data_IF_056852291148
#
_entry.id   IF_056852291148
#
_cell.length_a   1.000
_cell.length_b   1.000
_cell.length_c   1.000
_cell.angle_alpha   90.00
_cell.angle_beta   90.00
_cell.angle_gamma   90.00
#
_symmetry.space_group_name_H-M   'P 1'
#
loop_
_entity.id
_entity.type
_entity.pdbx_description
1 polymer ?
#
# COMPACT_ATOMS: atom_id res chain seq x y z
N UNK A 1 -20.37 18.33 51.83
CA UNK A 1 -19.53 18.22 50.55
C UNK A 1 -18.46 17.37 50.52
N UNK A 2 -18.78 16.32 49.48
CA UNK A 2 -18.32 15.44 49.39
C UNK A 2 -16.62 15.78 49.24
N UNK A 3 -15.45 15.71 49.98
CA UNK A 3 -14.43 15.79 49.32
C UNK A 3 -13.93 14.51 48.76
N UNK A 4 -13.83 15.47 47.55
CA UNK A 4 -13.43 14.23 46.12
C UNK A 4 -11.65 14.55 46.31
N UNK A 5 -11.04 13.60 46.12
CA UNK A 5 -9.18 13.61 46.58
C UNK A 5 -8.74 14.22 45.16
N UNK A 6 -7.58 15.16 45.55
CA UNK A 6 -7.44 15.65 44.08
C UNK A 6 -6.65 14.72 43.68
N UNK A 7 -6.17 13.53 43.54
CA UNK A 7 -5.94 12.61 42.75
C UNK A 7 -7.12 11.94 41.96
N UNK A 8 -8.18 11.86 42.14
CA UNK A 8 -9.23 11.46 41.21
C UNK A 8 -9.54 13.00 40.59
N UNK A 9 -9.53 14.17 40.53
CA UNK A 9 -9.49 15.15 40.00
C UNK A 9 -8.73 15.29 38.58
N UNK A 10 -6.89 15.03 39.36
CA UNK A 10 -5.96 15.28 38.11
C UNK A 10 -6.22 14.01 37.13
N UNK A 11 -6.60 12.98 37.44
CA UNK A 11 -6.86 12.07 36.53
C UNK A 11 -7.84 12.41 35.69
N UNK A 12 -8.83 13.32 36.04
CA UNK A 12 -10.16 13.12 35.05
C UNK A 12 -9.72 14.46 34.21
N UNK A 13 -8.57 15.76 34.91
CA UNK A 13 -8.23 16.76 33.63
C UNK A 13 -8.00 16.49 32.44
N UNK A 14 -6.89 15.35 32.10
CA UNK A 14 -6.96 14.82 31.02
C UNK A 14 -8.25 14.30 29.34
N UNK A 15 -9.16 13.87 30.38
CA UNK A 15 -10.68 13.82 29.79
C UNK A 15 -11.61 14.17 29.44
N UNK A 16 -11.58 15.59 30.69
CA UNK A 16 -12.13 16.60 30.53
C UNK A 16 -11.45 17.58 29.22
N UNK A 17 -10.36 18.04 29.09
CA UNK A 17 -9.57 18.96 28.40
C UNK A 17 -9.78 18.22 27.35
N UNK A 18 -9.50 16.87 26.88
CA UNK A 18 -9.56 15.98 25.59
C UNK A 18 -11.18 15.70 25.20
N UNK A 19 -12.45 16.87 25.81
CA UNK A 19 -13.63 16.47 25.75
C UNK A 19 -14.73 15.55 25.63
N UNK A 20 -13.42 14.30 25.78
CA UNK A 20 -14.17 12.85 25.85
C UNK A 20 -14.65 12.28 27.82
N UNK A 21 -15.16 13.04 28.78
CA UNK A 21 -15.44 12.94 30.09
C UNK A 21 -17.12 12.74 29.65
N UNK A 22 -17.67 12.87 30.79
CA UNK A 22 -18.71 12.49 31.16
C UNK A 22 -19.10 14.10 31.47
N UNK A 23 -20.36 14.42 31.20
CA UNK A 23 -21.12 15.88 31.97
C UNK A 23 -20.62 15.99 33.36
N UNK A 24 -21.05 14.76 33.92
CA UNK A 24 -20.95 15.04 35.38
C UNK A 24 -19.25 14.98 35.66
N UNK A 25 -18.60 14.63 35.18
CA UNK A 25 -17.32 14.21 35.35
C UNK A 25 -16.73 15.74 35.11
N UNK A 26 -17.00 16.58 34.00
CA UNK A 26 -16.99 17.83 33.93
C UNK A 26 -17.15 19.03 35.09
N UNK A 27 -18.52 18.77 35.63
CA UNK A 27 -19.42 19.90 36.54
C UNK A 27 -17.99 19.34 37.89
N UNK A 28 -17.92 17.96 38.01
CA UNK A 28 -17.03 17.62 39.26
C UNK A 28 -15.57 18.59 39.32
N UNK A 29 -15.03 18.27 38.30
CA UNK A 29 -13.42 19.33 37.94
C UNK A 29 -13.78 20.34 38.11
N UNK A 30 -14.82 20.99 37.58
CA UNK A 30 -15.12 22.48 37.72
C UNK A 30 -15.46 22.93 38.98
N UNK A 31 -16.03 22.49 39.98
CA UNK A 31 -16.97 22.42 41.18
C UNK A 31 -15.29 22.32 41.78
N UNK A 32 -14.47 21.61 41.90
CA UNK A 32 -13.07 21.43 42.48
C UNK A 32 -12.42 22.54 42.58
N UNK A 33 -11.86 23.07 40.98
CA UNK A 33 -10.61 24.20 40.81
C UNK A 33 -10.80 25.26 41.04
N UNK A 34 -12.27 25.42 41.81
CA UNK A 34 -12.84 26.82 41.93
C UNK A 34 -11.73 26.68 43.42
N UNK A 35 -12.11 25.54 44.07
CA UNK A 35 -11.81 25.79 45.42
C UNK A 35 -10.45 25.42 45.51
N UNK A 36 -9.68 24.64 44.83
CA UNK A 36 -8.60 24.26 44.93
C UNK A 36 -7.26 24.31 44.04
N UNK A 37 -6.36 25.53 44.43
CA UNK A 37 -5.60 26.58 43.31
C UNK A 37 -4.63 25.11 42.43
N UNK A 38 -4.16 24.33 43.77
CA UNK A 38 -3.04 23.21 42.96
C UNK A 38 -3.81 22.56 41.45
N UNK A 39 -4.95 22.26 42.13
CA UNK A 39 -5.58 21.29 40.56
C UNK A 39 -6.57 22.56 39.31
N UNK A 40 -6.24 23.64 39.88
CA UNK A 40 -6.34 24.78 38.64
C UNK A 40 -5.33 24.85 37.85
N UNK A 41 -3.89 25.20 39.13
CA UNK A 41 -2.92 25.16 37.81
C UNK A 41 -2.38 24.39 37.01
N UNK A 42 -2.83 23.05 37.53
CA UNK A 42 -2.50 21.15 36.50
C UNK A 42 -3.91 21.45 35.56
N UNK A 43 -4.78 22.64 35.93
CA UNK A 43 -6.11 22.37 34.54
C UNK A 43 -5.05 23.30 33.64
N UNK A 44 -4.78 24.13 33.98
CA UNK A 44 -4.03 25.20 33.00
C UNK A 44 -2.96 25.02 32.33
N UNK A 45 -1.88 24.19 32.95
CA UNK A 45 -0.56 23.76 32.35
C UNK A 45 -0.79 22.46 31.03
N UNK A 46 -2.17 21.89 31.48
CA UNK A 46 -2.46 20.52 30.97
C UNK A 46 -2.79 21.52 29.43
N UNK A 47 -1.78 21.38 28.21
CA UNK A 47 -1.96 21.63 26.61
C UNK A 47 -2.64 20.61 26.40
N UNK A 48 -3.91 20.28 25.91
CA UNK A 48 -4.82 19.09 25.41
C UNK A 48 -3.87 19.13 23.80
N UNK A 49 -4.06 17.58 23.60
CA UNK A 49 -3.92 16.98 22.32
C UNK A 49 -4.87 17.53 21.80
N UNK A 50 -4.83 18.11 20.58
CA UNK A 50 -5.78 17.91 19.75
C UNK A 50 -6.21 17.22 18.92
N UNK A 51 -6.94 16.22 19.02
CA UNK A 51 -7.49 14.83 17.74
C UNK A 51 -7.56 15.40 16.65
N UNK A 52 -8.06 15.95 16.23
CA UNK A 52 -7.83 16.85 14.81
C UNK A 52 -6.24 16.81 14.25
N UNK A 53 -5.27 17.48 14.91
CA UNK A 53 -3.71 17.64 14.36
C UNK A 53 -3.35 15.97 14.07
N UNK A 54 -3.63 15.08 15.15
CA UNK A 54 -3.58 13.70 15.08
C UNK A 54 -4.06 12.92 13.40
N UNK A 55 -5.23 13.43 13.42
CA UNK A 55 -5.84 13.16 12.32
C UNK A 55 -5.30 13.53 10.21
N UNK A 56 -4.28 14.72 10.56
CA UNK A 56 -4.68 15.37 9.64
C UNK A 56 -2.80 15.14 9.33
N UNK A 57 -2.35 14.65 10.00
CA UNK A 57 -0.74 14.39 10.10
C UNK A 57 -0.78 12.62 9.88
N UNK A 58 -1.74 12.08 10.07
CA UNK A 58 -1.95 10.27 9.95
C UNK A 58 -2.26 10.09 8.63
N UNK A 59 -3.21 10.99 7.93
CA UNK A 59 -4.10 11.09 6.63
C UNK A 59 -2.54 11.36 5.45
N UNK A 60 -1.75 12.59 5.88
CA UNK A 60 -0.15 13.42 4.83
C UNK A 60 0.49 11.55 5.10
N UNK A 61 0.89 10.96 6.29
CA UNK A 61 1.90 10.41 6.36
C UNK A 61 1.10 8.45 5.16
N UNK A 62 -0.39 8.68 5.60
CA UNK A 62 -0.94 7.80 5.08
C UNK A 62 -0.86 7.85 3.38
N UNK A 63 -0.93 9.01 2.93
CA UNK A 63 -0.64 9.34 1.91
C UNK A 63 0.69 8.85 1.18
N UNK A 64 1.34 9.45 1.61
CA UNK A 64 2.92 9.22 1.66
C UNK A 64 3.40 8.32 1.25
N UNK A 65 3.20 7.07 1.87
CA UNK A 65 3.20 5.73 2.24
C UNK A 65 2.82 5.30 0.98
N UNK A 66 1.25 5.43 0.43
CA UNK A 66 0.29 5.05 -0.41
C UNK A 66 1.32 5.23 -1.80
N UNK A 67 1.59 6.66 -1.90
CA UNK A 67 2.90 7.03 -3.22
C UNK A 67 3.60 6.50 -3.14
N UNK A 68 4.64 5.92 -2.08
CA UNK A 68 6.26 5.25 -2.19
C UNK A 68 5.92 3.77 -3.04
N UNK A 69 4.80 2.93 -1.96
CA UNK A 69 4.38 1.83 -2.46
C UNK A 69 3.85 1.52 -3.89
N UNK A 70 3.25 2.70 -4.37
CA UNK A 70 2.80 2.58 -5.86
C UNK A 70 3.88 2.73 -6.30
N UNK A 71 5.04 3.76 -6.36
CA UNK A 71 5.98 4.21 -7.43
C UNK A 71 7.24 2.92 -6.84
N UNK A 72 7.28 2.23 -5.84
CA UNK A 72 8.20 1.21 -5.73
C UNK A 72 7.59 -0.32 -6.73
N UNK A 73 6.15 -0.42 -6.85
CA UNK A 73 5.58 -1.53 -7.50
C UNK A 73 6.08 -0.88 -9.17
N UNK A 74 6.05 0.15 -9.43
CA UNK A 74 5.96 0.71 -10.82
C UNK A 74 7.52 0.30 -11.28
N UNK A 75 8.30 1.05 -10.32
CA UNK A 75 9.64 0.59 -10.46
C UNK A 75 9.86 -1.05 -11.19
N UNK A 76 9.37 -1.93 -10.03
CA UNK A 76 9.76 -3.01 -9.81
C UNK A 76 9.11 -3.91 -11.59
N UNK A 77 7.74 -2.96 -11.93
CA UNK A 77 7.20 -3.46 -12.92
C UNK A 77 7.57 -3.37 -14.30
N UNK A 78 8.37 -2.25 -14.33
CA UNK A 78 9.09 -1.44 -15.57
C UNK A 78 10.70 -2.31 -15.27
N UNK A 79 11.58 -2.78 -14.38
CA UNK A 79 12.76 -2.83 -14.19
C UNK A 79 12.43 -4.75 -14.62
N UNK A 80 11.28 -5.37 -14.18
CA UNK A 80 10.47 -6.85 -14.37
C UNK A 80 10.47 -6.74 -15.80
N UNK A 81 9.85 -5.57 -16.59
CA UNK A 81 9.69 -5.88 -17.64
C UNK A 81 10.68 -5.87 -18.75
N UNK A 82 11.56 -5.04 -18.41
CA UNK A 82 12.99 -4.75 -18.59
C UNK A 82 13.49 -5.92 -19.30
N UNK A 83 14.17 -6.38 -17.72
CA UNK A 83 15.01 -7.44 -17.53
C UNK A 83 14.35 -8.65 -18.46
N UNK A 84 13.01 -8.79 -18.25
CA UNK A 84 12.71 -10.21 -18.56
C UNK A 84 12.89 -10.23 -20.39
N UNK A 85 12.64 -8.76 -20.75
CA UNK A 85 13.03 -8.92 -22.44
C UNK A 85 14.28 -9.03 -22.69
N UNK A 86 14.85 -8.30 -22.27
CA UNK A 86 16.58 -8.70 -22.42
C UNK A 86 16.88 -9.81 -22.26
N UNK A 87 16.60 -10.69 -21.56
CA UNK A 87 16.71 -11.87 -21.22
C UNK A 87 16.59 -13.29 -22.46
N UNK A 88 15.39 -12.63 -23.21
CA UNK A 88 15.03 -13.16 -24.59
C UNK A 88 15.85 -13.87 -25.37
N UNK A 89 15.84 -15.20 -25.32
CA UNK A 89 16.99 -15.30 -27.10
C UNK A 89 18.34 -16.12 -26.31
N UNK A 90 18.35 -16.07 -24.92
CA UNK A 90 19.89 -15.99 -23.64
C UNK A 90 19.47 -17.54 -23.33
N UNK A 91 20.65 -18.06 -22.50
CA UNK A 91 20.00 -18.91 -21.62
C UNK A 91 19.74 -18.84 -20.50
N UNK A 92 19.43 -17.33 -20.32
CA UNK A 92 18.52 -16.90 -19.12
C UNK A 92 17.08 -16.73 -19.56
N UNK A 93 16.33 -17.12 -20.75
CA UNK A 93 15.35 -16.57 -20.99
C UNK A 93 14.29 -17.57 -19.67
N UNK A 94 15.10 -18.93 -19.27
CA UNK A 94 13.95 -19.84 -18.71
C UNK A 94 13.69 -18.95 -16.85
N UNK A 95 14.47 -18.21 -16.68
CA UNK A 95 14.08 -17.15 -15.60
C UNK A 95 12.61 -16.58 -16.05
N UNK A 96 12.39 -16.46 -17.18
CA UNK A 96 11.06 -15.51 -17.36
C UNK A 96 9.45 -16.73 -16.71
N UNK A 97 10.11 -17.97 -16.83
CA UNK A 97 8.88 -18.77 -16.04
C UNK A 97 8.49 -18.18 -14.97
N UNK A 98 9.21 -17.22 -13.79
CA UNK A 98 9.51 -17.15 -12.83
C UNK A 98 9.33 -15.39 -12.84
N UNK A 99 9.79 -14.85 -13.70
CA UNK A 99 9.60 -13.00 -13.65
C UNK A 99 8.26 -12.87 -14.20
N UNK A 100 7.60 -13.32 -15.17
CA UNK A 100 6.53 -13.08 -15.73
C UNK A 100 5.31 -13.49 -15.14
N UNK A 101 5.09 -14.57 -14.34
CA UNK A 101 4.27 -14.65 -13.51
C UNK A 101 4.05 -13.68 -12.05
N UNK A 102 5.35 -13.60 -11.45
CA UNK A 102 5.38 -12.45 -10.18
C UNK A 102 4.91 -11.17 -11.12
N UNK A 103 5.22 -10.45 -12.37
CA UNK A 103 4.97 -9.11 -12.90
C UNK A 103 3.02 -9.68 -13.39
N UNK A 104 2.80 -10.59 -13.55
CA UNK A 104 0.83 -10.67 -13.75
C UNK A 104 0.41 -10.21 -12.50
N UNK A 105 1.25 -11.25 -11.33
CA UNK A 105 0.78 -10.51 -9.63
C UNK A 105 0.59 -8.87 -9.35
N UNK A 106 1.70 -8.47 -9.64
CA UNK A 106 2.43 -7.17 -8.96
C UNK A 106 1.54 -6.44 -10.02
N UNK A 107 0.88 -6.50 -11.45
CA UNK A 107 0.23 -5.99 -11.82
C UNK A 107 -1.46 -5.51 -11.57
N UNK A 108 -1.84 -6.72 -11.03
CA UNK A 108 -2.97 -6.42 -10.10
C UNK A 108 -3.11 -5.71 -9.07
N UNK A 109 -1.77 -5.82 -8.51
CA UNK A 109 -1.68 -5.13 -7.42
C UNK A 109 -1.69 -2.93 -7.56
N UNK A 110 -0.83 -3.18 -8.38
CA UNK A 110 -0.06 -1.96 -8.46
C UNK A 110 -1.02 -0.93 -9.55
N UNK A 111 -1.63 -1.53 -10.20
CA UNK A 111 -2.78 -1.18 -11.39
C UNK A 111 -3.85 -1.18 -10.97
N UNK A 112 -4.77 -2.32 -10.26
CA UNK A 112 -5.71 -2.74 -9.98
C UNK A 112 -6.51 -2.59 -11.16
N UNK A 113 -7.83 -1.54 -11.67
CA UNK A 113 -8.71 -1.80 -12.32
C UNK A 113 -7.99 -1.48 -13.70
N UNK A 114 -6.65 -1.15 -13.69
CA UNK A 114 -5.82 -0.44 -15.37
C UNK A 114 -5.08 -1.71 -15.16
N UNK A 115 -4.95 -3.00 -14.58
CA UNK A 115 -3.99 -4.26 -14.47
C UNK A 115 -3.71 -4.41 -16.07
N UNK A 116 -4.37 -4.56 -16.90
CA UNK A 116 -4.62 -4.85 -18.73
C UNK A 116 -3.13 -3.84 -19.01
N UNK A 117 -2.88 -3.02 -18.37
CA UNK A 117 -1.71 -1.97 -18.93
C UNK A 117 -0.70 -2.80 -18.65
N UNK A 118 -0.24 -3.18 -17.64
CA UNK A 118 0.84 -4.50 -17.40
C UNK A 118 1.01 -5.67 -18.29
N UNK A 119 -0.46 -6.15 -18.86
CA UNK A 119 -0.16 -7.09 -19.94
C UNK A 119 0.58 -6.08 -21.86
N UNK A 120 -0.67 -5.14 -21.38
CA UNK A 120 -0.06 -4.14 -23.06
C UNK A 120 1.07 -4.28 -22.99
N UNK A 121 1.73 -3.16 -21.74
CA UNK A 121 2.94 -2.58 -21.89
C UNK A 121 4.42 -4.09 -21.81
N UNK A 122 4.07 -5.44 -21.77
CA UNK A 122 4.78 -6.14 -22.04
C UNK A 122 4.73 -6.91 -22.99
N UNK A 123 3.37 -7.03 -23.20
CA UNK A 123 3.44 -7.24 -24.90
C UNK A 123 4.20 -6.32 -26.18
N UNK A 124 4.02 -4.85 -26.07
CA UNK A 124 4.29 -3.98 -26.41
C UNK A 124 5.98 -3.91 -26.01
N UNK A 125 6.45 -4.17 -25.24
CA UNK A 125 7.52 -3.94 -25.22
C UNK A 125 8.64 -5.12 -25.32
N UNK A 126 7.97 -6.41 -25.14
CA UNK A 126 8.80 -7.55 -25.96
C UNK A 126 8.65 -7.61 -27.21
N UNK A 127 7.54 -6.81 -28.05
CA UNK A 127 7.63 -6.71 -29.27
C UNK A 127 8.30 -5.78 -30.11
N UNK A 128 8.16 -5.02 -29.56
CA UNK A 128 9.28 -3.73 -30.12
C UNK A 128 10.70 -4.22 -30.06
N UNK A 129 11.20 -4.75 -28.08
CA UNK A 129 12.56 -5.20 -28.24
C UNK A 129 13.09 -6.30 -29.11
N UNK A 130 12.19 -6.96 -29.64
CA UNK A 130 12.93 -8.02 -29.89
C UNK A 130 13.42 -7.41 -31.60
N UNK A 131 12.29 -7.14 -31.97
CA UNK A 131 12.37 -6.16 -33.08
C UNK A 131 13.77 -5.26 -33.70
N UNK A 132 13.41 -4.21 -32.14
CA UNK A 132 15.01 -2.99 -32.27
C UNK A 132 16.11 -3.99 -31.79
N UNK A 133 16.26 -5.57 -31.48
CA UNK A 133 17.39 -6.05 -31.37
C UNK A 133 17.79 -6.80 -32.22
N UNK A 134 17.00 -7.60 -33.54
CA UNK A 134 17.55 -7.47 -34.53
C UNK A 134 17.86 -6.58 -35.82
N UNK A 135 17.17 -5.85 -35.68
CA UNK A 135 17.65 -4.77 -36.64
C UNK A 135 18.84 -4.02 -36.37
N UNK A 136 19.45 -3.93 -34.95
CA UNK A 136 20.25 -3.74 -34.52
C UNK A 136 21.94 -4.41 -34.33
N UNK A 137 21.30 -6.14 -34.61
CA UNK A 137 22.42 -6.65 -34.96
C UNK A 137 22.36 -7.53 -37.06
N UNK A 138 21.69 -6.28 -37.49
CA UNK A 138 21.47 -6.64 -38.66
C UNK A 138 21.04 -7.84 -39.18
N UNK A 139 20.38 -8.39 -39.12
CA UNK A 139 20.14 -10.33 -38.74
C UNK A 139 18.24 -10.14 -39.17
N UNK A 140 17.78 -8.42 -39.79
CA UNK A 140 16.49 -8.69 -39.83
C UNK A 140 15.43 -9.66 -41.17
N UNK A 141 14.34 -10.27 -40.65
CA UNK A 141 13.74 -11.23 -41.73
C UNK A 141 12.14 -11.12 -41.52
N UNK A 142 11.40 -11.59 -42.01
CA UNK A 142 10.24 -11.36 -41.62
C UNK A 142 9.74 -12.66 -41.03
N UNK A 143 10.43 -13.49 -40.51
CA UNK A 143 10.02 -14.51 -39.73
C UNK A 143 10.26 -14.12 -38.26
N UNK A 144 11.14 -13.19 -37.93
CA UNK A 144 11.39 -12.53 -36.89
C UNK A 144 10.28 -11.87 -36.77
N UNK A 145 9.03 -11.06 -36.96
CA UNK A 145 7.84 -10.49 -36.71
C UNK A 145 7.00 -11.39 -36.46
N UNK A 146 6.70 -12.81 -36.46
CA UNK A 146 6.25 -13.94 -35.93
C UNK A 146 6.73 -14.46 -34.85
N UNK A 147 7.83 -14.66 -35.01
CA UNK A 147 8.84 -15.16 -33.94
C UNK A 147 8.69 -13.97 -32.47
N UNK A 148 8.51 -12.54 -33.04
CA UNK A 148 8.39 -11.60 -31.95
C UNK A 148 7.00 -11.79 -30.90
N UNK A 149 6.09 -12.01 -32.20
CA UNK A 149 4.62 -11.87 -31.50
C UNK A 149 4.23 -13.35 -30.96
N UNK A 150 5.08 -14.67 -31.35
CA UNK A 150 5.48 -15.32 -30.52
C UNK A 150 5.75 -15.67 -28.93
N UNK A 151 6.57 -14.70 -28.56
CA UNK A 151 7.35 -14.41 -27.30
C UNK A 151 6.52 -13.58 -26.59
N UNK A 152 5.78 -12.34 -27.77
CA UNK A 152 4.94 -11.43 -26.67
C UNK A 152 3.60 -12.50 -26.09
N UNK A 153 2.93 -13.60 -26.91
CA UNK A 153 2.06 -14.15 -26.31
C UNK A 153 2.44 -15.25 -25.40
N UNK A 154 3.47 -15.79 -25.38
CA UNK A 154 3.88 -16.74 -23.90
C UNK A 154 3.94 -15.86 -23.05
N UNK A 155 4.84 -14.81 -22.89
CA UNK A 155 4.91 -13.75 -21.92
C UNK A 155 3.58 -13.18 -21.37
N UNK A 156 2.77 -12.82 -22.17
CA UNK A 156 1.49 -12.53 -21.55
C UNK A 156 0.46 -13.64 -20.82
N UNK A 157 0.61 -14.88 -21.53
CA UNK A 157 0.28 -16.08 -20.99
C UNK A 157 0.68 -16.28 -19.92
N UNK A 158 2.28 -16.30 -19.49
CA UNK A 158 2.57 -16.20 -17.87
C UNK A 158 2.40 -15.38 -17.05
N UNK A 159 2.03 -14.15 -17.27
CA UNK A 159 1.40 -13.03 -16.59
C UNK A 159 -0.27 -13.90 -16.50
N UNK A 160 -0.84 -14.07 -17.28
CA UNK A 160 -2.13 -14.48 -16.76
C UNK A 160 -2.11 -15.90 -16.09
N UNK A 161 -1.64 -16.41 -16.08
CA UNK A 161 -1.02 -17.83 -15.06
C UNK A 161 -0.76 -17.22 -13.92
N UNK A 162 0.26 -16.47 -13.82
CA UNK A 162 0.59 -15.58 -12.76
C UNK A 162 -0.25 -14.87 -11.70
N UNK A 163 -1.09 -13.99 -12.69
CA UNK A 163 -2.41 -13.72 -11.77
C UNK A 163 -3.19 -14.59 -11.29
N UNK A 164 -3.88 -15.15 -12.13
CA UNK A 164 -4.44 -16.64 -11.23
C UNK A 164 -4.29 -17.13 -10.16
N UNK A 165 -2.68 -17.42 -10.18
CA UNK A 165 -1.65 -17.65 -8.89
C UNK A 165 -2.02 -17.24 -8.02
N UNK A 166 -1.75 -15.57 -8.28
CA UNK A 166 -1.95 -14.38 -7.32
C UNK A 166 -3.45 -14.43 -6.72
N UNK A 167 -4.33 -14.16 -7.68
CA UNK A 167 -5.83 -14.61 -7.11
C UNK A 167 -6.52 -15.50 -6.23
N UNK A 168 -5.75 -16.73 -6.63
CA UNK A 168 -5.82 -18.17 -5.75
C UNK A 168 -5.37 -18.02 -4.42
N UNK A 169 -3.60 -17.20 -4.35
CA UNK A 169 -3.22 -17.12 -2.89
C UNK A 169 -4.09 -15.96 -2.22
N UNK A 170 -4.69 -14.78 -2.66
CA UNK A 170 -5.23 -13.89 -2.12
C UNK A 170 -6.68 -14.58 -1.42
N UNK A 171 -7.21 -15.28 -2.01
CA UNK A 171 -8.64 -16.06 -1.49
C UNK A 171 -8.17 -17.08 -0.60
N UNK A 172 -7.00 -17.81 -0.49
CA UNK A 172 -6.85 -18.54 0.07
C UNK A 172 -6.55 -18.22 1.95
N UNK A 173 -5.86 -16.79 1.78
CA UNK A 173 -4.66 -16.36 2.48
C UNK A 173 -6.04 -15.05 3.34
N UNK A 174 -6.88 -14.55 2.41
CA UNK A 174 -7.47 -13.64 2.69
C UNK A 174 -8.61 -13.97 3.95
N UNK A 175 -9.30 -15.19 3.99
CA UNK A 175 -9.71 -15.72 5.01
C UNK A 175 -9.63 -15.51 6.18
N UNK A 176 -8.52 -15.27 6.84
CA UNK A 176 -7.97 -14.94 8.09
C UNK A 176 -8.11 -14.02 8.82
N UNK A 177 -8.39 -12.95 8.23
CA UNK A 177 -8.82 -11.85 8.57
C UNK A 177 -10.05 -11.24 9.53
N UNK A 178 -11.22 -12.20 8.79
CA UNK A 178 -13.09 -11.87 9.25
C UNK A 178 -13.55 -12.00 10.06
N UNK A 179 -12.53 -13.03 10.81
CA UNK A 179 -12.78 -13.45 11.82
C UNK A 179 -12.51 -12.46 13.35
N UNK A 180 -11.72 -11.78 13.15
CA UNK A 180 -11.62 -10.77 14.85
C UNK A 180 -12.29 -10.08 14.76
N UNK A 181 -13.54 -9.72 14.28
CA UNK A 181 -14.37 -8.19 14.03
C UNK A 181 -16.54 -8.80 14.74
N UNK A 182 -16.19 -10.20 15.08
CA UNK A 182 -17.72 -10.68 15.38
C UNK A 182 -17.43 -11.27 17.02
N UNK A 183 -15.99 -11.23 18.04
CA UNK A 183 -16.40 -11.76 19.17
C UNK A 183 -16.16 -10.56 20.06
#
# INVERSE_FOLDING_TARGET
MKKISCNIICDLIPLVKDRVASRESEDMVKDHIEDCEACREEFETFESIDLADLSLEDEKIIHSIKRNVFITQMTILILGAIIGVALTGSMGQFYNFIIMPIMGGISLIALKDRWYMGFIGVFVLSYLGQIIYFIVTDEFSWEILYGAMFYGIIYISLMALGMIIFILLRFAFGKGSDRYEKE
#
